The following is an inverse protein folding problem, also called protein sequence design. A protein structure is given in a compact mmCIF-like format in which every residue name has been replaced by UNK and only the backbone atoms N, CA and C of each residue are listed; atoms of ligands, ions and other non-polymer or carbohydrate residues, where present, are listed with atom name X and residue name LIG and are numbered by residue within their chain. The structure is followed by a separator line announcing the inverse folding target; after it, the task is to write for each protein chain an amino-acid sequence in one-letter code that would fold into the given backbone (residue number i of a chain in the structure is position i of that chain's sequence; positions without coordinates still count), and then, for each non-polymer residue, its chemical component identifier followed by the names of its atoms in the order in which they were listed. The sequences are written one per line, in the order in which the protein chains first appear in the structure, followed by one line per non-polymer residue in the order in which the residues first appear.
data_IF_951783058031
#
_entry.id   IF_951783058031
#
_cell.length_a   1.000
_cell.length_b   1.000
_cell.length_c   1.000
_cell.angle_alpha   90.00
_cell.angle_beta   90.00
_cell.angle_gamma   90.00
#
_symmetry.space_group_name_H-M   'P 1'
#
loop_
_entity.id
_entity.type
_entity.pdbx_description
1 polymer ?
#
# COMPACT_ATOMS: atom_id res chain seq x y z
N UNK A 1 44.74 27.61 23.01
CA UNK A 1 45.75 26.10 22.23
C UNK A 1 44.78 24.81 23.39
N UNK A 2 43.98 23.86 23.12
CA UNK A 2 44.14 23.52 21.70
C UNK A 2 42.48 22.78 21.58
N UNK A 3 41.98 23.60 20.58
CA UNK A 3 40.88 22.54 19.75
C UNK A 3 41.10 21.22 19.39
N UNK A 4 40.36 20.11 20.25
CA UNK A 4 40.40 18.79 19.83
C UNK A 4 39.54 18.48 18.35
N UNK A 5 40.18 18.97 17.18
CA UNK A 5 39.61 18.51 16.45
C UNK A 5 38.72 16.97 16.05
N UNK A 6 37.68 16.80 16.17
CA UNK A 6 36.87 15.33 15.79
C UNK A 6 36.39 15.35 14.66
N UNK A 7 37.73 14.79 14.19
CA UNK A 7 37.54 15.11 12.48
C UNK A 7 36.09 13.98 12.29
N UNK A 8 35.30 14.19 11.20
CA UNK A 8 34.26 13.33 10.91
C UNK A 8 33.84 11.69 10.73
N UNK A 9 34.57 10.97 11.56
CA UNK A 9 34.02 9.68 11.56
C UNK A 9 32.99 8.80 10.53
N UNK A 10 33.66 8.90 9.52
CA UNK A 10 32.66 8.04 7.90
C UNK A 10 32.07 6.65 9.04
N UNK A 11 31.50 6.81 9.76
CA UNK A 11 30.53 5.24 10.59
C UNK A 11 30.31 4.60 9.00
N UNK A 12 30.97 3.64 9.05
CA UNK A 12 30.74 2.56 7.94
C UNK A 12 28.61 2.40 8.11
N UNK A 13 27.78 3.29 7.62
CA UNK A 13 26.47 2.77 7.16
C UNK A 13 25.95 1.34 7.14
N UNK A 14 24.98 0.85 8.09
CA UNK A 14 24.89 -0.58 8.44
C UNK A 14 24.54 -0.90 7.09
N UNK A 15 24.36 -2.15 6.82
CA UNK A 15 23.21 -2.44 5.43
C UNK A 15 22.18 -1.96 5.42
N UNK A 16 21.49 -1.99 6.41
CA UNK A 16 19.91 -1.66 6.19
C UNK A 16 19.78 -0.41 6.80
N UNK A 17 20.29 0.65 6.72
CA UNK A 17 20.73 2.05 6.62
C UNK A 17 20.83 2.02 4.72
N UNK A 18 21.86 1.97 4.23
CA UNK A 18 21.95 2.05 2.71
C UNK A 18 20.58 1.57 2.32
N UNK A 19 20.07 0.31 2.58
CA UNK A 19 18.74 0.08 2.15
C UNK A 19 17.63 1.10 2.28
N UNK A 20 17.45 1.19 3.67
CA UNK A 20 16.36 2.22 4.18
C UNK A 20 16.43 3.40 3.34
N UNK A 21 18.14 4.12 3.11
CA UNK A 21 18.02 5.12 2.25
C UNK A 21 17.55 5.28 0.50
N UNK A 22 17.65 3.96 -0.19
CA UNK A 22 17.23 3.30 -1.28
C UNK A 22 16.40 3.62 -1.54
N UNK A 23 15.02 2.93 -0.45
CA UNK A 23 13.80 2.21 -0.26
C UNK A 23 12.70 3.77 -0.38
N UNK A 24 13.68 4.94 0.47
CA UNK A 24 13.06 6.26 0.43
C UNK A 24 13.39 7.08 -0.19
N UNK A 25 14.43 6.98 -0.80
CA UNK A 25 14.57 7.76 -2.59
C UNK A 25 13.66 7.18 -3.18
N UNK A 26 13.48 5.84 -3.65
CA UNK A 26 12.54 5.22 -4.62
C UNK A 26 11.17 5.44 -4.46
N UNK A 27 10.68 5.55 -2.79
CA UNK A 27 9.22 6.05 -2.52
C UNK A 27 8.88 7.05 -2.69
N UNK A 28 9.90 7.90 -2.51
CA UNK A 28 9.96 9.83 -2.79
C UNK A 28 9.43 10.09 -4.11
N UNK A 29 10.52 9.65 -4.94
CA UNK A 29 10.27 9.78 -6.73
C UNK A 29 9.06 8.87 -7.10
N UNK A 30 8.58 7.56 -6.69
CA UNK A 30 7.25 6.98 -7.05
C UNK A 30 6.15 8.12 -7.09
N UNK A 31 6.03 8.59 -5.39
CA UNK A 31 4.86 9.93 -4.99
C UNK A 31 4.94 10.73 -5.59
N UNK A 32 6.32 11.32 -6.57
CA UNK A 32 5.84 12.32 -7.47
C UNK A 32 5.66 11.87 -8.68
N UNK A 33 6.38 11.17 -8.92
CA UNK A 33 5.57 10.52 -10.47
C UNK A 33 4.25 10.79 -9.83
N UNK A 34 3.63 9.95 -9.21
CA UNK A 34 2.19 9.89 -8.95
C UNK A 34 1.39 11.13 -8.63
N UNK A 35 2.12 12.18 -8.47
CA UNK A 35 1.76 13.62 -8.09
C UNK A 35 1.77 14.33 -9.31
N UNK A 36 2.35 13.96 -10.03
CA UNK A 36 2.47 15.08 -11.33
C UNK A 36 1.36 15.03 -12.43
N UNK A 37 0.92 15.87 -12.21
CA UNK A 37 -0.31 16.31 -13.39
C UNK A 37 -0.11 15.95 -15.08
N UNK A 38 -0.82 15.22 -15.59
CA UNK A 38 -0.86 15.33 -16.54
C UNK A 38 -0.76 16.45 -17.33
N UNK A 39 1.02 16.77 -17.68
CA UNK A 39 1.24 18.11 -19.02
C UNK A 39 0.44 17.93 -19.72
N UNK A 40 -0.05 18.74 -20.55
CA UNK A 40 -0.49 18.36 -21.66
C UNK A 40 0.53 19.06 -22.73
N UNK A 41 1.52 18.07 -23.82
CA UNK A 41 2.73 18.22 -24.49
C UNK A 41 3.85 18.25 -23.88
N UNK A 42 4.18 17.67 -22.54
CA UNK A 42 5.22 16.84 -22.10
C UNK A 42 5.26 15.20 -22.61
N UNK A 43 4.42 14.60 -22.66
CA UNK A 43 4.44 13.34 -23.28
C UNK A 43 5.05 13.48 -24.76
N UNK A 44 4.52 14.47 -25.75
CA UNK A 44 5.08 14.89 -27.21
C UNK A 44 6.36 15.02 -27.16
N UNK A 45 7.08 15.83 -26.01
CA UNK A 45 7.88 16.57 -25.99
C UNK A 45 9.23 15.52 -25.83
N UNK A 46 8.53 14.62 -24.43
CA UNK A 46 9.65 13.37 -24.16
C UNK A 46 10.17 12.23 -25.36
N UNK A 47 8.90 12.02 -26.01
CA UNK A 47 8.74 11.29 -27.07
C UNK A 47 9.70 11.67 -28.66
N UNK A 48 9.58 12.95 -28.60
CA UNK A 48 10.42 13.72 -29.71
C UNK A 48 11.67 13.67 -29.29
N UNK A 49 12.44 13.80 -28.18
CA UNK A 49 13.30 14.12 -27.42
C UNK A 49 14.02 12.58 -27.46
N UNK A 50 13.49 11.44 -27.14
CA UNK A 50 14.02 10.55 -26.77
C UNK A 50 13.97 9.29 -27.61
N UNK A 51 12.72 9.25 -28.62
CA UNK A 51 12.19 8.54 -29.97
C UNK A 51 11.78 7.14 -28.94
N UNK A 52 11.45 7.15 -27.91
CA UNK A 52 10.87 6.09 -27.19
C UNK A 52 9.20 6.43 -26.63
N UNK A 53 8.44 5.87 -27.95
CA UNK A 53 7.33 5.84 -27.74
C UNK A 53 6.39 4.84 -27.08
N UNK A 54 6.99 4.58 -25.59
CA UNK A 54 6.48 3.67 -24.78
C UNK A 54 6.85 4.77 -23.24
N UNK A 55 7.32 5.92 -23.25
CA UNK A 55 7.20 7.10 -22.55
C UNK A 55 5.85 7.73 -22.28
N UNK A 56 5.05 7.34 -21.11
CA UNK A 56 3.96 8.28 -21.44
C UNK A 56 3.65 8.43 -20.43
N UNK A 57 3.09 9.63 -19.45
CA UNK A 57 2.99 10.33 -18.29
C UNK A 57 1.59 9.68 -18.01
N UNK A 58 1.75 8.18 -17.56
CA UNK A 58 0.67 7.87 -17.75
C UNK A 58 0.05 7.72 -15.88
N UNK A 59 -1.08 7.74 -15.13
CA UNK A 59 -0.92 7.99 -14.07
C UNK A 59 -1.18 6.06 -13.61
N UNK A 60 -0.35 6.25 -12.44
CA UNK A 60 0.00 4.32 -12.16
C UNK A 60 -1.30 4.02 -12.27
N UNK A 61 -1.50 2.94 -12.55
CA UNK A 61 -2.76 1.90 -12.29
C UNK A 61 -2.88 1.70 -10.68
N UNK A 62 -3.71 2.55 -10.47
CA UNK A 62 -4.09 2.93 -8.94
C UNK A 62 -4.48 1.56 -7.90
N UNK A 63 -4.82 0.42 -8.68
CA UNK A 63 -5.63 -0.70 -7.92
C UNK A 63 -3.94 -1.69 -7.44
N UNK A 64 -2.87 -1.34 -8.20
CA UNK A 64 -1.72 -1.93 -8.02
C UNK A 64 -0.46 -1.13 -7.54
N UNK A 65 -0.33 0.14 -7.69
CA UNK A 65 0.29 1.35 -7.01
C UNK A 65 0.05 1.07 -5.45
N UNK A 66 -1.08 1.63 -5.30
CA UNK A 66 -1.19 2.00 -3.58
C UNK A 66 -1.19 0.73 -2.82
N UNK A 67 -1.37 -0.69 -3.02
CA UNK A 67 -1.18 -1.55 -2.29
C UNK A 67 0.70 -1.92 -1.92
N UNK A 68 0.83 -1.92 -3.20
CA UNK A 68 2.75 -1.70 -3.46
C UNK A 68 3.27 -1.27 -2.75
N UNK A 69 3.11 0.39 -2.62
CA UNK A 69 3.37 1.48 -1.96
C UNK A 69 3.40 1.65 -0.68
N UNK A 70 1.70 1.27 -0.09
CA UNK A 70 1.52 1.38 1.01
C UNK A 70 2.39 -0.06 2.03
N UNK A 71 2.64 -0.96 1.23
CA UNK A 71 3.58 -1.96 2.16
C UNK A 71 5.30 -1.62 1.82
N UNK A 72 5.46 -1.00 1.36
CA UNK A 72 6.75 -0.04 0.54
C UNK A 72 6.72 0.96 2.06
N UNK A 73 5.78 1.56 2.17
CA UNK A 73 6.14 2.33 3.51
C UNK A 73 6.07 1.87 4.57
N UNK A 74 5.45 0.86 4.76
CA UNK A 74 5.69 0.11 6.41
C UNK A 74 6.86 -1.01 6.70
N UNK A 75 7.36 -1.15 5.56
CA UNK A 75 8.88 -1.64 5.37
C UNK A 75 9.24 -0.55 5.35
N UNK A 76 9.50 0.51 4.95
CA UNK A 76 10.37 1.43 5.17
C UNK A 76 10.09 1.87 6.70
N UNK A 77 9.29 2.19 7.33
CA UNK A 77 8.64 2.69 8.84
C UNK A 77 9.20 1.77 9.74
N UNK A 78 9.68 0.51 9.84
CA UNK A 78 9.96 -0.94 10.49
C UNK A 78 11.60 -0.83 10.15
N UNK A 79 12.01 -0.26 8.81
CA UNK A 79 13.75 -0.35 9.06
C UNK A 79 14.15 0.73 10.16
N UNK A 80 13.16 1.99 9.60
CA UNK A 80 13.66 3.11 10.12
C UNK A 80 13.45 3.19 11.74
N UNK A 81 12.29 2.82 12.37
CA UNK A 81 11.90 2.83 13.45
C UNK A 81 12.03 1.54 14.40
N UNK A 82 12.88 0.58 13.46
CA UNK A 82 12.99 -0.72 14.34
C UNK A 82 13.11 -0.69 16.20
N UNK A 83 12.40 -1.33 16.90
CA UNK A 83 12.14 -1.60 17.93
C UNK A 83 13.41 -2.09 18.00
N UNK A 84 13.35 -3.15 17.59
CA UNK A 84 14.61 -4.49 17.66
C UNK A 84 16.32 -3.76 17.54
N UNK A 85 16.49 -2.82 17.31
CA UNK A 85 17.33 -1.81 16.74
C UNK A 85 17.55 -1.05 18.61
N UNK A 86 16.33 -0.38 18.98
CA UNK A 86 16.25 0.93 19.74
C UNK A 86 16.76 0.03 21.26
N UNK A 87 16.51 -1.13 21.33
CA UNK A 87 16.22 -2.20 22.49
C UNK A 87 17.40 -2.83 22.77
N UNK A 88 18.62 -2.59 22.09
CA UNK A 88 19.40 -3.22 22.13
C UNK A 88 20.35 -3.31 23.44
N UNK A 89 19.80 -2.60 23.90
CA UNK A 89 20.72 -2.16 25.72
C UNK A 89 19.51 -2.81 26.89
N UNK A 90 18.38 -3.32 26.24
CA UNK A 90 17.28 -3.75 27.21
C UNK A 90 17.70 -5.24 27.28
N UNK A 91 16.38 -5.95 28.23
CA UNK A 91 16.47 -7.52 28.27
C UNK A 91 16.38 -8.16 27.06
N UNK A 92 16.53 -9.64 27.17
CA UNK A 92 16.42 -9.93 26.32
C UNK A 92 15.04 -10.19 25.32
N UNK A 93 14.33 -10.34 26.22
CA UNK A 93 12.62 -10.73 26.32
C UNK A 93 12.12 -9.26 25.63
N UNK A 94 12.45 -8.14 26.05
CA UNK A 94 12.07 -7.02 25.57
C UNK A 94 12.45 -6.54 24.14
N UNK A 95 13.79 -7.14 24.18
CA UNK A 95 14.40 -7.22 22.53
C UNK A 95 14.10 -8.19 21.51
N UNK A 96 13.45 -8.91 21.56
CA UNK A 96 13.06 -10.07 20.76
C UNK A 96 11.14 -9.49 20.99
N UNK A 97 10.56 -9.26 21.76
CA UNK A 97 9.36 -8.34 21.30
C UNK A 97 9.36 -7.53 20.83
N UNK A 98 10.40 -6.90 20.57
CA UNK A 98 10.66 -6.00 19.66
C UNK A 98 10.77 -6.05 18.21
N UNK A 99 11.03 -7.10 18.04
CA UNK A 99 11.68 -7.80 16.70
C UNK A 99 9.90 -8.38 16.12
N UNK A 100 9.65 -9.12 17.06
CA UNK A 100 7.93 -9.56 16.63
C UNK A 100 7.14 -7.69 15.94
N UNK A 101 7.23 -7.34 17.10
CA UNK A 101 6.57 -6.52 16.87
C UNK A 101 6.29 -5.79 15.05
N UNK A 102 8.30 -5.31 14.74
CA UNK A 102 8.69 -5.18 13.46
C UNK A 102 8.58 -5.94 12.59
N UNK A 103 8.59 -7.25 12.56
CA UNK A 103 8.06 -8.41 11.57
C UNK A 103 6.32 -8.22 11.60
N UNK A 104 5.97 -7.95 12.85
CA UNK A 104 4.13 -8.11 12.92
C UNK A 104 4.04 -6.85 12.07
N UNK A 105 4.21 -6.13 12.00
CA UNK A 105 3.97 -4.43 11.10
C UNK A 105 3.84 -4.57 9.71
N UNK A 106 5.21 -5.53 9.59
CA UNK A 106 5.39 -5.88 7.58
C UNK A 106 4.22 -7.20 7.28
N UNK A 107 4.11 -7.84 8.21
CA UNK A 107 3.08 -9.00 7.74
C UNK A 107 2.48 -8.71 7.28
N UNK A 108 1.86 -7.67 9.02
CA UNK A 108 0.30 -7.12 8.46
C UNK A 108 -0.02 -6.29 7.10
N UNK A 109 0.74 -5.54 6.70
CA UNK A 109 0.67 -4.70 5.63
C UNK A 109 0.80 -5.37 4.58
N UNK A 110 1.83 -6.65 4.58
CA UNK A 110 1.72 -7.37 3.00
C UNK A 110 0.30 -7.77 3.31
N UNK A 111 -0.31 -8.45 4.00
CA UNK A 111 -2.02 -8.95 4.58
C UNK A 111 -2.73 -8.36 3.95
N UNK A 112 -2.97 -6.72 4.56
CA UNK A 112 -3.75 -5.97 4.18
C UNK A 112 -3.56 -5.55 2.27
N UNK A 113 -2.01 -5.51 1.93
CA UNK A 113 -1.97 -5.01 0.63
C UNK A 113 -2.08 -6.40 -0.14
N UNK A 114 -2.27 -7.78 -0.03
CA UNK A 114 -2.91 -8.75 -0.70
C UNK A 114 -4.36 -8.85 -0.72
N UNK A 115 -5.14 -8.62 0.72
CA UNK A 115 -6.48 -8.15 0.57
C UNK A 115 -7.11 -7.62 0.08
N UNK A 116 -6.67 -6.46 -0.04
CA UNK A 116 -6.92 -5.42 -0.96
C UNK A 116 -6.73 -5.60 -2.40
N UNK A 117 -5.74 -6.37 -2.76
CA UNK A 117 -5.85 -7.47 -4.28
C UNK A 117 -6.84 -8.11 -5.06
N UNK A 118 -7.15 -8.68 -3.67
CA UNK A 118 -8.49 -9.51 -3.71
C UNK A 118 -9.60 -9.18 -3.88
N UNK A 119 -9.72 -8.11 -2.83
CA UNK A 119 -11.29 -7.85 -2.78
C UNK A 119 -11.69 -6.57 -3.87
N UNK A 120 -10.48 -5.63 -4.74
CA UNK A 120 -10.57 -4.77 -5.54
C UNK A 120 -11.11 -5.36 -6.89
N UNK A 121 -12.72 -4.69 -6.70
CA UNK A 121 -13.38 -4.94 -8.12
C UNK A 121 -12.37 -4.85 -9.72
N UNK A 122 -11.58 -4.05 -9.96
CA UNK A 122 -10.62 -3.94 -10.72
C UNK A 122 -10.17 -4.94 -11.16
N UNK A 123 -9.62 -5.74 -9.80
CA UNK A 123 -8.52 -6.99 -10.14
C UNK A 123 -9.13 -8.25 -9.79
N UNK A 124 -9.74 -8.51 -8.51
CA UNK A 124 -10.12 -9.99 -7.69
C UNK A 124 -9.40 -10.69 -8.33
N UNK A 125 -8.00 -10.62 -7.36
CA UNK A 125 -6.79 -11.60 -7.73
C UNK A 125 -6.84 -13.16 -7.81
N UNK A 126 -7.96 -13.37 -7.11
CA UNK A 126 -8.26 -14.69 -6.93
C UNK A 126 -8.88 -15.39 -8.53
N UNK A 127 -10.18 -14.63 -8.74
CA UNK A 127 -11.06 -14.64 -9.73
C UNK A 127 -10.30 -14.62 -10.92
N UNK A 128 -8.78 -13.76 -11.08
CA UNK A 128 -8.19 -13.70 -12.30
C UNK A 128 -7.41 -15.32 -12.22
N UNK A 129 -7.04 -15.95 -10.82
CA UNK A 129 -6.04 -17.37 -11.19
C UNK A 129 -6.84 -17.85 -11.58
N UNK A 130 -7.89 -18.26 -11.16
CA UNK A 130 -9.38 -19.31 -11.28
C UNK A 130 -9.61 -19.15 -12.79
N UNK A 131 -9.58 -18.07 -13.35
CA UNK A 131 -10.05 -17.77 -14.74
C UNK A 131 -11.59 -17.14 -14.78
N UNK A 132 -12.30 -17.51 -13.71
CA UNK A 132 -13.60 -16.83 -13.41
C UNK A 132 -14.12 -15.16 -13.77
N UNK A 133 -13.03 -14.50 -14.03
CA UNK A 133 -12.68 -13.39 -14.17
C UNK A 133 -13.34 -12.95 -15.28
N UNK A 134 -13.00 -13.82 -16.30
CA UNK A 134 -13.46 -14.14 -17.83
C UNK A 134 -14.72 -14.11 -18.26
N UNK A 135 -15.09 -15.32 -17.51
CA UNK A 135 -16.66 -16.30 -17.49
C UNK A 135 -17.23 -14.83 -17.16
N UNK A 136 -17.61 -14.31 -16.12
CA UNK A 136 -18.35 -12.95 -15.53
C UNK A 136 -18.49 -12.26 -16.21
N UNK A 137 -17.17 -11.73 -16.65
CA UNK A 137 -17.57 -10.22 -17.73
C UNK A 137 -17.82 -10.56 -18.57
N UNK A 138 -18.03 -12.04 -19.53
CA UNK A 138 -18.89 -12.59 -20.53
C UNK A 138 -20.21 -12.70 -20.48
N UNK A 139 -20.10 -12.85 -19.10
CA UNK A 139 -22.14 -12.99 -18.81
C UNK A 139 -22.35 -11.23 -18.48
N UNK A 140 -21.71 -10.47 -18.32
CA UNK A 140 -22.17 -9.11 -18.03
C UNK A 140 -22.15 -8.49 -19.29
N UNK A 141 -21.35 -8.84 -20.24
CA UNK A 141 -21.30 -8.17 -21.18
C UNK A 141 -22.71 -8.29 -22.30
N UNK A 142 -23.25 -9.57 -22.24
CA UNK A 142 -24.19 -10.60 -22.92
C UNK A 142 -25.69 -9.17 -21.70
N UNK A 143 -25.67 -9.40 -20.64
CA UNK A 143 -26.83 -9.00 -20.33
C UNK A 143 -27.10 -7.52 -20.42
N UNK A 144 -25.64 -6.55 -20.13
CA UNK A 144 -25.79 -5.25 -20.89
C UNK A 144 -25.94 -5.15 -22.43
N UNK A 145 -25.72 -5.97 -23.27
CA UNK A 145 -26.33 -6.15 -25.16
C UNK A 145 -27.77 -6.34 -24.92
N UNK A 146 -28.20 -7.53 -24.58
CA UNK A 146 -29.97 -7.83 -23.88
C UNK A 146 -30.72 -6.08 -24.03
N UNK A 147 -29.68 -5.60 -22.86
CA UNK A 147 -30.58 -4.28 -22.31
C UNK A 147 -30.62 -3.34 -23.03
N UNK A 148 -29.30 -3.29 -23.44
CA UNK A 148 -29.02 -1.93 -25.40
C UNK A 148 -29.79 -2.39 -26.08
N UNK A 149 -30.39 -3.31 -26.84
CA UNK A 149 -31.52 -4.25 -27.72
C UNK A 149 -32.45 -3.48 -27.54
N UNK A 150 -33.42 -4.21 -26.09
CA UNK A 150 -34.60 -3.39 -25.70
C UNK A 150 -34.67 -2.50 -25.67
N UNK A 151 -33.69 -1.41 -25.13
CA UNK A 151 -34.02 -0.17 -24.32
C UNK A 151 -33.38 0.95 -25.84
N UNK A 152 -33.10 0.29 -27.01
CA UNK A 152 -32.83 0.81 -27.92
C UNK A 152 -31.62 1.70 -28.27
N UNK A 153 -30.88 1.11 -27.11
CA UNK A 153 -29.51 1.59 -27.20
C UNK A 153 -28.44 1.12 -27.79
N UNK A 154 -26.93 2.09 -28.15
CA UNK A 154 -26.29 1.74 -29.13
C UNK A 154 -25.15 0.25 -28.20
N UNK A 155 -24.69 -0.71 -28.78
CA UNK A 155 -24.07 -1.56 -27.75
C UNK A 155 -22.80 -1.56 -27.33
N UNK A 156 -22.63 -1.68 -26.25
CA UNK A 156 -21.82 -1.06 -24.92
C UNK A 156 -20.57 -1.91 -25.77
N UNK A 157 -19.33 -1.03 -25.76
CA UNK A 157 -18.12 -1.63 -25.93
C UNK A 157 -17.08 -1.84 -24.72
N UNK A 158 -17.44 -1.60 -23.84
CA UNK A 158 -16.95 -1.87 -22.67
C UNK A 158 -18.32 -2.49 -21.40
N UNK A 159 -18.00 -2.64 -20.23
CA UNK A 159 -18.94 -3.26 -19.43
C UNK A 159 -18.05 -2.95 -17.71
N UNK A 160 -18.94 -2.67 -16.78
CA UNK A 160 -18.57 -2.33 -15.15
C UNK A 160 -18.17 -3.44 -15.20
N UNK A 161 -16.95 -3.09 -13.88
CA UNK A 161 -16.36 -4.70 -13.55
C UNK A 161 -17.13 -5.47 -12.69
N UNK A 162 -16.93 -6.43 -12.86
CA UNK A 162 -18.22 -7.18 -11.92
C UNK A 162 -17.91 -7.68 -10.58
N UNK A 163 -18.37 -7.62 -9.51
CA UNK A 163 -18.09 -8.73 -8.29
C UNK A 163 -17.30 -9.84 -7.94
N UNK A 164 -16.64 -9.83 -7.17
CA UNK A 164 -15.57 -10.66 -6.84
C UNK A 164 -16.10 -11.58 -6.64
N UNK A 165 -15.76 -12.75 -6.83
CA UNK A 165 -16.90 -14.54 -6.55
C UNK A 165 -15.90 -14.94 -5.38
N UNK A 166 -14.40 -14.96 -5.15
CA UNK A 166 -13.70 -15.40 -4.79
C UNK A 166 -12.97 -14.61 -3.63
N UNK A 167 -13.60 -14.40 -2.78
CA UNK A 167 -13.51 -13.54 -1.80
C UNK A 167 -12.29 -13.75 -0.53
N UNK A 168 -11.87 -13.32 0.37
CA UNK A 168 -11.14 -13.17 1.46
C UNK A 168 -12.70 -13.47 2.73
N UNK A 169 -13.83 -13.33 2.55
CA UNK A 169 -15.24 -13.02 2.85
C UNK A 169 -14.66 -13.15 4.84
N UNK A 170 -15.36 -13.64 5.42
CA UNK A 170 -15.66 -13.98 7.23
C UNK A 170 -13.72 -13.23 7.28
N UNK A 171 -12.95 -13.72 6.84
CA UNK A 171 -11.83 -13.80 7.58
C UNK A 171 -11.14 -11.90 7.42
N UNK A 172 -11.88 -11.43 6.65
CA UNK A 172 -11.64 -10.07 6.05
C UNK A 172 -11.81 -9.82 7.73
N UNK A 173 -12.36 -9.17 8.37
CA UNK A 173 -12.85 -8.50 9.79
C UNK A 173 -11.59 -8.82 10.45
N UNK A 174 -11.21 -10.56 10.58
CA UNK A 174 -10.27 -10.93 11.53
C UNK A 174 -8.96 -9.58 10.68
N UNK A 175 -8.71 -10.18 9.77
CA UNK A 175 -7.11 -9.50 9.16
C UNK A 175 -7.01 -7.88 9.11
N UNK A 176 -8.34 -7.48 8.96
CA UNK A 176 -8.24 -5.77 8.76
C UNK A 176 -8.38 -5.34 10.70
N UNK A 177 -9.15 -6.35 11.54
CA UNK A 177 -9.12 -6.33 12.84
C UNK A 177 -7.63 -6.04 13.23
N UNK A 178 -6.99 -7.50 13.38
CA UNK A 178 -5.50 -7.63 13.46
C UNK A 178 -4.93 -6.41 13.24
N UNK A 179 -4.71 -6.29 11.38
CA UNK A 179 -3.83 -5.02 11.56
C UNK A 179 -3.84 -3.81 11.64
N UNK A 180 -5.51 -3.35 11.82
CA UNK A 180 -5.40 -2.15 12.95
C UNK A 180 -4.63 -2.00 14.17
N UNK A 181 -4.87 -3.34 15.31
CA UNK A 181 -4.16 -3.43 16.41
C UNK A 181 -2.57 -3.50 16.17
N UNK A 182 -2.06 -4.16 15.77
CA UNK A 182 -1.00 -3.94 15.33
C UNK A 182 -0.33 -2.85 14.39
N UNK A 183 -1.21 -2.18 14.01
CA UNK A 183 -0.49 -0.68 13.42
C UNK A 183 -1.04 0.28 14.66
N UNK A 184 -2.00 0.21 15.11
CA UNK A 184 -1.69 0.88 16.51
C UNK A 184 -0.76 0.70 17.75
N UNK A 185 -0.66 -0.28 17.59
CA UNK A 185 0.52 -0.56 18.87
C UNK A 185 2.10 -0.45 18.03
N UNK A 186 1.74 -0.32 17.21
CA UNK A 186 3.32 0.16 16.64
C UNK A 186 3.39 1.57 16.79
N UNK A 187 2.95 2.18 16.63
CA UNK A 187 2.31 3.90 16.09
C UNK A 187 2.46 4.29 17.48
N UNK A 188 2.46 3.78 18.72
CA UNK A 188 2.60 4.31 20.40
C UNK A 188 4.58 4.97 20.25
N UNK A 189 4.46 3.49 19.45
CA UNK A 189 6.32 4.13 19.49
C UNK A 189 6.80 5.23 18.71
N UNK A 190 6.22 4.83 17.74
CA UNK A 190 6.73 6.34 16.17
C UNK A 190 6.20 6.92 16.30
N UNK A 191 4.81 8.05 16.75
CA UNK A 191 4.33 8.97 16.78
C UNK A 191 3.89 9.50 18.38
N UNK A 192 3.70 8.32 19.71
CA UNK A 192 3.68 8.67 20.86
C UNK A 192 2.23 7.92 21.10
N UNK A 193 1.58 7.81 22.48
CA UNK A 193 0.80 7.50 23.00
C UNK A 193 -0.67 8.62 22.61
N UNK A 194 -0.07 9.49 23.16
CA UNK A 194 -1.57 10.21 22.45
C UNK A 194 -2.22 10.24 21.73
N UNK A 195 -1.12 10.75 20.56
CA UNK A 195 -1.97 10.83 18.77
C UNK A 195 -2.66 8.92 18.51
N UNK A 196 -2.24 8.19 19.31
CA UNK A 196 -2.98 6.56 19.57
C UNK A 196 -4.18 6.55 20.20
N UNK A 197 -4.05 7.51 20.86
CA UNK A 197 -5.31 7.90 21.62
C UNK A 197 -6.55 7.80 21.27
N UNK A 198 -5.95 9.49 20.47
CA UNK A 198 -6.73 9.79 19.68
C UNK A 198 -7.32 9.34 18.09
N UNK A 199 -6.92 8.26 17.35
CA UNK A 199 -7.26 7.70 16.80
C UNK A 199 -8.01 6.42 17.39
N UNK A 200 -7.81 5.81 17.98
CA UNK A 200 -8.27 4.64 19.40
C UNK A 200 -9.93 5.56 19.35
N UNK A 201 -10.09 6.83 19.88
CA UNK A 201 -11.04 7.97 19.87
C UNK A 201 -12.20 8.02 18.62
N UNK A 202 -11.37 8.18 17.76
CA UNK A 202 -12.30 8.49 16.70
C UNK A 202 -12.84 7.35 15.79
N UNK A 203 -11.67 6.18 15.90
CA UNK A 203 -12.03 4.72 15.64
C UNK A 203 -13.81 4.32 15.88
N UNK A 204 -13.46 4.38 17.28
CA UNK A 204 -14.58 3.91 18.46
C UNK A 204 -15.97 4.53 18.20
N UNK A 205 -15.79 6.17 17.85
CA UNK A 205 -17.04 6.85 17.95
C UNK A 205 -17.44 6.30 16.22
N UNK A 206 -16.59 6.61 15.43
CA UNK A 206 -17.27 5.45 13.95
C UNK A 206 -17.56 4.51 13.82
N UNK A 207 -17.31 3.47 14.77
CA UNK A 207 -17.99 1.82 15.23
C UNK A 207 -19.72 2.10 15.47
N UNK A 208 -19.58 2.94 16.80
CA UNK A 208 -20.31 3.48 17.58
C UNK A 208 -22.07 4.14 16.88
N UNK A 209 -21.28 5.10 15.81
CA UNK A 209 -22.32 5.89 14.67
C UNK A 209 -22.71 5.07 13.95
N UNK A 210 -21.93 3.77 13.34
CA UNK A 210 -22.93 2.89 12.74
C UNK A 210 -23.61 1.98 13.04
N UNK A 211 -23.18 1.58 14.23
CA UNK A 211 -24.25 0.58 14.86
C UNK A 211 -25.57 1.30 15.69
N UNK A 212 -26.10 2.33 14.89
CA UNK A 212 -26.94 2.87 15.51
C UNK A 212 -27.78 3.31 14.39
#
# INVERSE_FOLDING_TARGET
MAEANAGPEVASRTFAERLLYVLAVLFVLAGLLNATPGIPGLDDGLRSLTGFDWITSRKFPREWFFPIIFALMMLIVALKHSMWRDWRGKSPRRRWFGLFMDVALVVTAMMISTTFLIEFEAICLIDQITGERERLIAESMKAEKEFAEVYGLPEPTTVEDPQCVGTTGGWLVLIVGLSILVFLCYNIKVWGLPLVLVAIGVAAYTFLTVMV
#
